data_IF_176898663916
#
_entry.id   IF_176898663916
#
_cell.length_a   1.000
_cell.length_b   1.000
_cell.length_c   1.000
_cell.angle_alpha   90.00
_cell.angle_beta   90.00
_cell.angle_gamma   90.00
#
_symmetry.space_group_name_H-M   'P 1'
#
loop_
_entity.id
_entity.type
_entity.pdbx_description
1 polymer ?
#
# COMPACT_ATOMS: atom_id res chain seq x y z
N UNK A 1 10.72 3.31 5.24
CA UNK A 1 9.41 3.26 4.49
C UNK A 1 9.43 4.43 3.60
N UNK A 2 9.25 3.96 2.25
CA UNK A 2 9.81 4.66 0.86
C UNK A 2 8.70 4.40 -0.42
N UNK A 3 7.92 5.82 -1.03
CA UNK A 3 8.13 5.65 -2.68
C UNK A 3 9.42 5.25 -3.15
N UNK A 4 8.39 3.90 -3.77
CA UNK A 4 9.64 3.43 -4.77
C UNK A 4 9.12 3.34 -5.95
N UNK A 5 10.09 3.65 -6.78
CA UNK A 5 9.83 3.65 -8.36
C UNK A 5 8.68 3.03 -9.28
N UNK A 6 8.66 1.77 -8.99
CA UNK A 6 7.58 0.63 -8.93
C UNK A 6 6.42 0.66 -8.35
N UNK A 7 6.36 1.27 -7.04
CA UNK A 7 4.89 1.63 -6.52
C UNK A 7 4.46 3.82 -7.07
N UNK A 8 5.60 4.11 -7.65
CA UNK A 8 5.37 5.51 -8.44
C UNK A 8 4.33 4.91 -9.97
N UNK A 9 5.40 3.50 -10.77
CA UNK A 9 4.92 3.27 -11.49
C UNK A 9 3.07 2.32 -11.85
N UNK A 10 3.15 2.10 -11.00
CA UNK A 10 1.88 1.38 -10.60
C UNK A 10 0.88 2.50 -10.06
N UNK A 11 1.10 3.62 -9.69
CA UNK A 11 -0.13 4.52 -9.13
C UNK A 11 -0.66 5.31 -10.51
N UNK A 12 0.63 5.43 -10.91
CA UNK A 12 0.40 6.52 -12.43
C UNK A 12 -0.56 5.53 -13.46
N UNK A 13 0.07 4.29 -13.49
CA UNK A 13 -0.86 3.46 -14.32
C UNK A 13 -2.42 2.90 -13.94
N UNK A 14 -2.43 3.35 -12.51
CA UNK A 14 -3.91 2.91 -11.90
C UNK A 14 -4.36 4.87 -12.23
N UNK A 15 -3.98 5.44 -12.33
CA UNK A 15 -4.36 6.90 -12.74
C UNK A 15 -4.84 6.99 -14.29
N UNK A 16 -3.82 6.29 -14.83
CA UNK A 16 -4.22 6.59 -16.66
C UNK A 16 -5.11 5.91 -16.89
N UNK A 17 -5.78 4.68 -15.61
CA UNK A 17 -7.05 4.11 -16.46
C UNK A 17 -8.34 4.44 -15.64
N UNK A 18 -8.27 5.76 -14.98
CA UNK A 18 -8.96 6.43 -14.44
C UNK A 18 -9.48 5.33 -12.38
N UNK A 19 -8.55 4.58 -12.34
CA UNK A 19 -9.01 3.67 -11.19
C UNK A 19 -8.42 4.65 -10.04
N UNK A 20 -7.72 5.34 -10.14
CA UNK A 20 -7.61 6.44 -9.03
C UNK A 20 -7.91 7.95 -9.31
N UNK A 21 -9.40 8.55 -8.95
CA UNK A 21 -9.92 9.36 -9.51
C UNK A 21 -9.68 10.43 -8.64
N UNK A 22 -8.88 11.64 -9.54
CA UNK A 22 -8.76 12.94 -8.98
C UNK A 22 -9.87 13.90 -8.63
N UNK A 23 -10.48 14.87 -7.46
CA UNK A 23 -11.09 15.22 -7.19
C UNK A 23 -12.55 14.75 -6.50
N UNK A 24 -11.92 13.18 -6.12
CA UNK A 24 -12.53 12.27 -5.08
C UNK A 24 -12.47 11.97 -3.86
N UNK A 25 -10.83 12.42 -3.61
CA UNK A 25 -9.71 11.74 -2.89
C UNK A 25 -9.90 13.23 -1.87
N UNK A 26 -10.48 13.20 -0.32
CA UNK A 26 -10.58 14.46 0.25
C UNK A 26 -9.13 13.96 1.32
N UNK A 27 -9.03 13.13 1.50
CA UNK A 27 -8.29 12.55 2.72
C UNK A 27 -7.21 11.51 2.35
N UNK A 28 -5.87 11.13 2.86
CA UNK A 28 -5.21 10.38 2.92
C UNK A 28 -4.59 10.01 4.44
N UNK A 29 -4.33 8.66 4.86
CA UNK A 29 -3.95 8.18 5.88
C UNK A 29 -2.69 7.25 5.48
N UNK A 30 -1.77 7.72 6.29
CA UNK A 30 -0.45 6.81 5.95
C UNK A 30 -0.19 6.04 7.49
N UNK A 31 -0.07 4.70 7.20
CA UNK A 31 0.18 3.87 8.51
C UNK A 31 2.05 3.80 8.62
N UNK A 32 2.59 4.50 8.79
CA UNK A 32 4.30 5.10 8.89
C UNK A 32 4.42 6.36 8.05
N UNK A 33 4.66 7.19 8.13
CA UNK A 33 5.00 8.29 7.36
C UNK A 33 5.65 8.04 6.25
N UNK A 34 5.75 8.31 5.27
CA UNK A 34 6.37 7.80 3.74
C UNK A 34 7.19 8.69 3.60
N UNK A 35 8.46 8.33 2.94
CA UNK A 35 9.36 9.58 2.14
C UNK A 35 9.45 8.82 1.35
N UNK A 36 10.34 9.64 0.38
CA UNK A 36 10.74 9.93 -1.04
C UNK A 36 11.92 8.84 -1.49
N UNK A 37 11.95 7.14 -1.91
CA UNK A 37 13.21 6.76 -2.03
C UNK A 37 14.63 7.09 -3.10
N UNK A 38 13.97 8.19 -3.91
CA UNK A 38 15.04 8.78 -4.71
C UNK A 38 15.24 8.05 -5.52
N UNK A 39 14.56 7.61 -6.29
CA UNK A 39 14.71 6.18 -7.65
C UNK A 39 14.09 6.47 -8.80
N UNK A 40 13.30 7.89 -8.36
CA UNK A 40 12.42 8.36 -9.25
C UNK A 40 12.71 10.07 -9.57
N UNK A 41 13.34 10.42 -10.87
CA UNK A 41 13.52 11.94 -10.60
C UNK A 41 13.18 12.98 -11.00
N UNK A 42 13.16 14.28 -10.39
CA UNK A 42 12.62 15.16 -9.85
C UNK A 42 11.88 15.89 -11.28
N UNK A 43 12.78 15.25 -12.13
CA UNK A 43 12.28 15.98 -13.77
C UNK A 43 10.54 14.93 -14.02
N UNK A 44 11.02 13.30 -13.56
CA UNK A 44 9.91 13.06 -13.91
C UNK A 44 8.45 13.04 -12.60
N UNK A 45 9.00 13.69 -11.40
CA UNK A 45 7.94 14.16 -10.77
C UNK A 45 7.47 15.10 -11.67
N UNK A 46 8.06 16.24 -12.10
CA UNK A 46 7.70 17.73 -12.66
C UNK A 46 6.52 17.01 -13.57
N UNK A 47 7.04 15.97 -14.65
CA UNK A 47 6.00 15.66 -15.15
C UNK A 47 4.77 15.05 -14.89
N UNK A 48 4.99 14.59 -13.70
CA UNK A 48 3.61 13.82 -13.09
C UNK A 48 2.59 15.11 -12.80
N UNK A 49 3.33 16.01 -12.37
CA UNK A 49 2.89 17.52 -11.35
C UNK A 49 2.33 18.14 -12.66
N UNK A 50 2.64 17.60 -14.22
CA UNK A 50 2.15 18.63 -15.08
C UNK A 50 0.78 17.98 -15.78
N UNK A 51 0.68 16.59 -15.44
CA UNK A 51 -0.10 15.86 -16.08
C UNK A 51 -1.10 15.21 -15.11
N UNK A 52 -1.31 15.38 -14.30
CA UNK A 52 -2.47 15.09 -12.69
C UNK A 52 -2.17 15.59 -11.99
N UNK A 53 -1.93 17.51 -12.17
CA UNK A 53 -2.53 18.02 -11.15
C UNK A 53 -3.56 18.80 -11.83
N UNK A 54 -4.62 19.22 -10.96
CA UNK A 54 -5.61 20.34 -11.32
C UNK A 54 -4.76 21.82 -11.72
N UNK A 55 -5.24 22.63 -12.44
CA UNK A 55 -4.60 23.77 -12.63
C UNK A 55 -3.76 24.98 -11.32
N UNK A 56 -4.96 24.86 -10.40
CA UNK A 56 -4.34 25.49 -9.00
C UNK A 56 -3.52 24.62 -8.23
N UNK A 57 -3.68 23.79 -8.08
CA UNK A 57 -1.73 22.59 -7.37
C UNK A 57 -1.08 22.51 -8.34
N UNK A 58 -1.20 22.63 -10.03
CA UNK A 58 -0.30 22.48 -10.64
C UNK A 58 1.13 24.05 -10.28
N UNK A 59 0.63 24.90 -10.14
CA UNK A 59 1.26 26.01 -9.90
C UNK A 59 2.36 26.05 -8.65
N UNK A 60 1.18 25.33 -7.40
CA UNK A 60 1.94 25.28 -6.35
C UNK A 60 3.30 24.50 -6.11
N UNK A 61 2.83 22.94 -6.74
CA UNK A 61 3.47 21.72 -6.09
C UNK A 61 4.87 22.11 -7.47
N UNK A 62 4.49 23.14 -8.66
CA UNK A 62 5.83 22.83 -9.08
C UNK A 62 6.71 23.78 -8.80
N UNK A 63 6.60 24.86 -8.30
CA UNK A 63 7.05 25.92 -7.06
C UNK A 63 8.04 25.11 -6.25
N UNK A 64 6.97 24.46 -5.59
CA UNK A 64 7.78 23.98 -4.42
C UNK A 64 9.05 22.56 -5.06
N UNK A 65 8.34 21.82 -6.03
CA UNK A 65 9.34 21.19 -6.51
C UNK A 65 10.69 21.58 -6.73
N UNK A 66 10.49 23.09 -8.18
CA UNK A 66 11.63 23.34 -8.16
C UNK A 66 12.52 24.23 -6.76
N UNK A 67 11.75 24.35 -6.16
CA UNK A 67 12.34 25.08 -5.00
C UNK A 67 13.18 23.87 -4.25
N UNK A 68 13.38 22.95 -4.36
CA UNK A 68 13.51 21.84 -4.25
C UNK A 68 14.84 21.23 -4.89
N UNK A 69 14.67 20.93 -6.09
CA UNK A 69 15.25 20.86 -7.32
C UNK A 69 16.55 21.69 -6.93
N UNK A 70 16.39 23.51 -6.87
CA UNK A 70 17.23 24.53 -6.75
C UNK A 70 18.21 24.13 -5.16
N UNK A 71 17.25 23.99 -4.39
CA UNK A 71 18.36 23.80 -3.01
C UNK A 71 19.19 22.26 -3.52
N UNK A 72 19.09 21.45 -3.91
CA UNK A 72 19.84 19.95 -4.25
C UNK A 72 20.79 20.69 -5.04
N UNK A 73 20.44 21.80 -6.15
CA UNK A 73 21.70 21.75 -7.04
C UNK A 73 22.62 22.51 -6.34
N UNK A 74 22.10 23.20 -5.07
CA UNK A 74 23.41 23.97 -4.28
C UNK A 74 23.92 23.38 -3.52
N UNK A 75 23.90 21.59 -3.59
CA UNK A 75 24.64 20.89 -2.48
C UNK A 75 24.01 20.37 -1.51
N UNK A 76 22.40 20.72 -1.05
CA UNK A 76 21.49 20.22 -0.35
C UNK A 76 21.35 18.70 -0.43
N UNK A 77 21.66 17.85 0.68
CA UNK A 77 21.07 16.61 0.81
C UNK A 77 19.95 16.35 -0.03
N UNK A 78 19.06 15.59 -1.03
CA UNK A 78 17.90 15.38 -1.52
C UNK A 78 17.05 14.63 -0.05
N UNK A 79 17.97 14.06 0.51
CA UNK A 79 16.97 12.97 1.60
C UNK A 79 16.56 13.91 2.80
N UNK A 80 16.84 15.04 3.19
CA UNK A 80 16.34 16.29 3.62
C UNK A 80 14.49 16.54 3.35
N UNK A 81 14.62 16.85 2.18
CA UNK A 81 13.24 16.67 1.26
C UNK A 81 12.78 15.26 0.97
N UNK A 82 12.72 14.70 1.75
CA UNK A 82 12.15 13.25 1.36
C UNK A 82 10.77 13.19 1.56
N UNK A 83 10.25 13.18 2.48
CA UNK A 83 9.13 13.75 2.95
C UNK A 83 8.25 14.72 2.39
N UNK A 84 8.51 15.76 2.28
CA UNK A 84 7.58 16.67 1.59
C UNK A 84 7.38 16.20 -0.06
N UNK A 85 8.51 15.64 -0.65
CA UNK A 85 8.90 15.24 -2.56
C UNK A 85 7.75 14.26 -2.17
N UNK A 86 7.48 13.15 -1.30
CA UNK A 86 6.38 12.10 -0.96
C UNK A 86 5.06 13.05 -0.97
N UNK A 87 5.10 13.96 -0.35
CA UNK A 87 3.52 14.33 -0.34
C UNK A 87 3.32 15.62 -1.95
N UNK A 88 4.09 15.99 -2.30
CA UNK A 88 3.83 16.65 -3.81
C UNK A 88 3.43 15.18 -4.59
N UNK A 89 3.95 14.08 -4.87
CA UNK A 89 3.32 13.41 -5.58
C UNK A 89 2.16 12.69 -5.08
N UNK A 90 1.75 13.00 -4.04
CA UNK A 90 0.70 11.87 -3.39
C UNK A 90 -0.44 12.92 -4.28
N UNK A 91 -0.13 14.57 -3.43
CA UNK A 91 -0.96 15.65 -4.01
C UNK A 91 -1.10 15.92 -5.64
N UNK A 92 -0.37 15.51 -6.48
CA UNK A 92 -0.46 15.50 -7.64
C UNK A 92 -1.23 14.18 -8.65
N UNK A 93 -1.13 13.08 -7.49
CA UNK A 93 -1.73 11.98 -8.16
C UNK A 93 -3.16 11.95 -7.54
N UNK A 94 -3.53 12.21 -6.01
CA UNK A 94 -4.55 11.85 -5.34
C UNK A 94 -5.70 13.24 -5.08
N UNK A 95 -4.94 14.62 -5.37
CA UNK A 95 -5.20 15.83 -5.07
C UNK A 95 -6.41 15.98 -3.85
N UNK A 96 -5.29 15.65 -2.91
CA UNK A 96 -6.19 15.11 -1.29
C UNK A 96 -6.33 16.85 -0.56
N UNK A 97 -6.88 16.75 0.44
CA UNK A 97 -7.57 18.08 1.01
C UNK A 97 -6.51 17.88 2.19
N UNK A 98 -6.67 16.75 3.10
CA UNK A 98 -5.88 16.50 4.04
C UNK A 98 -5.19 15.20 4.42
N UNK A 99 -3.93 15.54 4.87
CA UNK A 99 -3.50 14.55 4.96
C UNK A 99 -2.84 13.92 6.54
N UNK A 100 -2.55 13.14 7.10
CA UNK A 100 -2.43 12.30 7.94
C UNK A 100 -1.62 11.31 7.94
N UNK A 101 -0.03 10.60 9.04
CA UNK A 101 0.27 10.05 9.23
C UNK A 101 0.34 9.33 10.36
N UNK A 102 0.28 8.01 10.86
CA UNK A 102 0.67 7.65 12.54
C UNK A 102 1.89 6.71 12.44
N UNK A 103 2.76 7.72 13.17
CA UNK A 103 4.11 7.45 13.13
C UNK A 103 4.86 7.43 14.32
N UNK A 104 5.94 6.83 15.09
CA UNK A 104 6.52 6.85 16.18
C UNK A 104 7.50 8.07 15.95
N UNK A 105 7.96 8.53 15.40
CA UNK A 105 8.82 9.12 14.96
C UNK A 105 8.87 10.11 13.12
N UNK A 106 7.68 10.40 13.34
CA UNK A 106 7.24 11.08 11.68
C UNK A 106 7.16 12.45 12.30
N UNK A 107 7.12 13.28 10.64
CA UNK A 107 7.05 14.96 10.89
C UNK A 107 5.94 15.44 11.65
N UNK A 108 5.85 16.96 11.51
CA UNK A 108 5.02 17.56 12.12
C UNK A 108 3.37 17.00 11.58
N UNK A 109 3.59 16.47 10.59
CA UNK A 109 2.70 15.75 9.43
C UNK A 109 1.59 14.27 10.27
N UNK A 110 2.11 14.27 11.40
CA UNK A 110 1.91 12.71 11.71
C UNK A 110 1.61 12.74 13.28
N UNK A 111 0.63 11.98 13.81
CA UNK A 111 0.35 11.79 15.08
C UNK A 111 1.48 10.52 15.54
N UNK A 112 1.99 11.02 16.86
CA UNK A 112 2.63 9.75 17.96
C UNK A 112 2.10 8.43 18.11
N UNK A 113 2.40 8.08 17.49
CA UNK A 113 1.39 6.57 17.53
C UNK A 113 1.85 5.32 17.44
N UNK A 114 1.84 3.98 18.25
CA UNK A 114 2.58 2.78 18.18
C UNK A 114 1.38 2.30 17.95
N UNK A 115 1.47 1.90 16.51
CA UNK A 115 0.92 0.61 15.69
C UNK A 115 0.46 -0.95 16.12
N UNK A 116 1.29 -0.78 17.16
CA UNK A 116 1.08 -1.97 18.07
C UNK A 116 -0.46 -2.14 18.90
N UNK A 117 -0.56 -1.12 18.56
CA UNK A 117 -2.24 -0.68 19.16
C UNK A 117 -3.26 -0.54 17.95
N UNK A 118 -4.07 -0.82 18.22
CA UNK A 118 -5.74 -0.22 17.43
C UNK A 118 -6.04 1.56 17.37
N UNK A 119 -5.54 2.04 16.14
CA UNK A 119 -5.81 3.37 16.27
C UNK A 119 -6.97 3.33 15.97
N UNK A 120 -8.36 4.44 16.62
CA UNK A 120 -9.63 4.73 16.82
C UNK A 120 -9.55 6.24 16.32
N UNK A 121 -10.51 6.14 15.22
CA UNK A 121 -11.15 7.54 14.74
C UNK A 121 -12.57 7.71 14.11
N UNK A 122 -13.53 8.19 14.74
CA UNK A 122 -14.69 8.44 13.89
C UNK A 122 -14.89 8.62 12.42
N UNK A 123 -13.28 9.59 12.03
CA UNK A 123 -13.22 9.84 10.70
C UNK A 123 -12.81 8.53 9.54
N UNK A 124 -12.91 8.80 8.33
CA UNK A 124 -12.64 7.90 7.48
C UNK A 124 -12.11 8.22 6.44
N UNK A 125 -11.09 8.20 5.82
CA UNK A 125 -9.61 8.43 4.88
C UNK A 125 -10.11 7.51 3.50
N UNK A 126 -10.03 8.27 2.50
CA UNK A 126 -10.41 8.24 1.19
C UNK A 126 -9.41 6.58 0.96
N UNK A 127 -8.42 7.12 1.68
CA UNK A 127 -6.78 6.56 0.34
C UNK A 127 -5.82 5.89 2.33
N UNK A 128 -5.82 4.88 2.39
CA UNK A 128 -5.13 4.48 3.25
C UNK A 128 -4.00 3.78 2.97
N UNK A 129 -2.61 4.23 2.99
CA UNK A 129 -1.18 3.45 2.68
C UNK A 129 -0.18 2.78 3.90
N UNK A 130 0.05 1.40 3.70
CA UNK A 130 0.79 0.84 4.41
C UNK A 130 2.23 0.34 3.60
N UNK A 131 3.07 1.17 3.20
CA UNK A 131 4.21 0.85 2.69
C UNK A 131 5.69 0.73 3.68
N UNK A 132 6.20 -0.43 3.33
CA UNK A 132 6.84 -0.82 4.42
C UNK A 132 7.43 -0.53 5.90
N UNK A 133 5.93 -0.58 6.57
CA UNK A 133 5.50 -0.35 7.66
C UNK A 133 5.51 -1.31 8.73
N UNK A 134 4.68 -2.38 8.21
CA UNK A 134 3.48 -3.34 8.74
C UNK A 134 4.74 -4.62 9.82
N UNK A 135 5.43 -4.52 8.72
CA UNK A 135 6.51 -5.64 8.50
C UNK A 135 7.65 -5.50 9.89
N UNK A 136 7.58 -4.29 10.21
CA UNK A 136 8.32 -4.24 11.92
C UNK A 136 7.29 -4.01 12.84
N UNK A 137 6.10 -3.88 12.67
CA UNK A 137 5.07 -4.09 13.91
C UNK A 137 4.67 -5.16 14.32
N UNK A 138 4.83 -5.37 15.47
CA UNK A 138 4.98 -7.39 15.90
C UNK A 138 2.98 -7.12 16.32
N UNK A 139 2.23 -6.57 16.43
CA UNK A 139 0.65 -6.93 16.26
C UNK A 139 0.06 -6.87 15.22
N UNK A 140 0.42 -7.35 14.06
CA UNK A 140 -0.03 -7.50 12.70
C UNK A 140 -1.98 -7.13 13.00
N UNK A 141 -2.64 -7.70 13.83
CA UNK A 141 -4.03 -7.40 14.42
C UNK A 141 -4.45 -6.35 14.14
N UNK A 142 -3.60 -5.54 15.28
CA UNK A 142 -4.08 -3.92 15.38
C UNK A 142 -3.59 -3.16 14.19
N UNK A 143 -2.54 -3.27 13.63
CA UNK A 143 -2.46 -3.16 12.13
C UNK A 143 -3.43 -3.17 11.28
N UNK A 144 -3.79 -4.10 10.61
CA UNK A 144 -4.97 -4.47 9.46
C UNK A 144 -6.42 -3.86 10.15
N UNK A 145 -6.66 -4.56 11.03
CA UNK A 145 -8.02 -3.59 11.82
C UNK A 145 -8.23 -2.18 12.11
N UNK A 146 -6.72 -1.25 12.04
CA UNK A 146 -6.76 0.16 11.91
C UNK A 146 -6.93 0.35 10.52
N UNK A 147 -6.50 -0.14 10.05
CA UNK A 147 -6.55 -0.08 8.21
C UNK A 147 -8.03 -0.33 7.96
N UNK A 148 -8.59 -1.65 8.38
CA UNK A 148 -9.88 -2.01 7.95
C UNK A 148 -10.70 -0.80 8.70
N UNK A 149 -10.87 -0.69 9.64
CA UNK A 149 -11.66 -0.02 10.38
C UNK A 149 -12.17 2.12 9.93
N UNK A 150 -10.43 2.34 9.57
CA UNK A 150 -10.29 3.74 9.18
C UNK A 150 -10.74 4.30 7.56
N UNK A 151 -10.69 3.47 6.90
CA UNK A 151 -10.61 3.68 5.36
C UNK A 151 -12.28 3.74 5.20
N UNK A 152 -12.59 4.69 4.16
CA UNK A 152 -13.61 5.57 3.96
C UNK A 152 -14.45 3.83 2.43
N UNK A 153 -15.89 3.70 2.88
CA UNK A 153 -16.23 2.98 2.13
C UNK A 153 -15.75 2.94 0.58
N UNK A 154 -15.68 1.86 -0.44
CA UNK A 154 -15.37 2.33 -1.47
C UNK A 154 -13.60 3.05 -1.59
N UNK A 155 -13.13 3.34 -0.67
CA UNK A 155 -12.17 4.11 -0.30
C UNK A 155 -10.86 2.51 -0.98
N UNK A 156 -9.66 3.40 -1.07
CA UNK A 156 -8.67 2.63 -1.48
C UNK A 156 -7.51 1.99 -0.19
N UNK A 157 -7.07 0.94 -0.36
CA UNK A 157 -6.08 0.75 0.81
C UNK A 157 -5.01 0.59 -0.10
N UNK A 158 -4.04 0.82 -0.29
CA UNK A 158 -2.39 0.47 -0.54
C UNK A 158 -1.58 -0.03 -0.08
N UNK A 159 -0.76 -1.34 0.01
CA UNK A 159 0.00 -1.96 0.12
C UNK A 159 1.65 -2.21 -0.56
N UNK A 160 2.48 -1.71 0.16
CA UNK A 160 3.74 -2.32 -0.34
C UNK A 160 4.75 -3.15 0.41
N UNK A 161 4.40 -4.07 0.56
CA UNK A 161 5.27 -4.84 2.13
C UNK A 161 5.68 -6.05 0.92
N UNK A 162 7.47 -6.32 1.90
CA UNK A 162 8.20 -7.39 1.88
C UNK A 162 7.63 -8.73 1.44
N UNK A 163 7.76 -9.34 0.67
CA UNK A 163 7.39 -11.12 0.47
C UNK A 163 8.42 -11.65 0.90
N UNK A 164 9.67 -12.16 -0.12
CA UNK A 164 10.75 -13.21 -0.03
C UNK A 164 11.98 -12.22 -0.04
N UNK A 165 12.95 -13.21 0.50
CA UNK A 165 14.20 -12.71 0.31
C UNK A 165 14.87 -11.14 1.99
N UNK A 166 14.16 -11.02 2.28
CA UNK A 166 14.17 -9.55 3.35
C UNK A 166 14.56 -10.20 4.74
N UNK A 167 16.12 -10.61 4.14
CA UNK A 167 16.68 -10.79 5.83
C UNK A 167 17.20 -9.83 6.37
N UNK A 168 16.80 -9.87 7.78
CA UNK A 168 17.11 -8.94 9.09
C UNK A 168 16.77 -7.51 8.69
N UNK A 169 15.58 -7.42 8.06
CA UNK A 169 14.87 -6.09 7.41
C UNK A 169 13.35 -6.21 8.59
N UNK A 170 12.57 -6.90 9.51
CA UNK A 170 11.54 -6.67 9.98
C UNK A 170 11.38 -7.96 10.51
N UNK A 171 10.04 -8.39 10.95
CA UNK A 171 9.73 -9.07 11.84
C UNK A 171 9.37 -10.27 10.87
N UNK A 172 8.02 -9.59 9.97
CA UNK A 172 7.49 -10.50 8.82
C UNK A 172 7.55 -10.09 7.24
N UNK A 173 7.56 -11.16 6.96
CA UNK A 173 7.76 -10.94 5.37
C UNK A 173 6.61 -11.57 4.95
N UNK A 174 5.65 -11.09 3.53
CA UNK A 174 4.24 -11.30 3.71
C UNK A 174 3.71 -11.90 2.10
N UNK A 175 3.55 -13.30 2.45
CA UNK A 175 3.06 -14.34 1.61
C UNK A 175 2.02 -13.64 0.05
N UNK A 176 2.25 -13.73 -1.17
CA UNK A 176 1.28 -13.10 -1.46
C UNK A 176 -0.08 -13.59 -1.21
N UNK A 177 -0.37 -15.23 -0.89
CA UNK A 177 -1.87 -15.87 -0.42
C UNK A 177 -2.32 -15.15 0.40
N UNK A 178 -1.58 -14.09 1.13
CA UNK A 178 -2.14 -13.57 2.62
C UNK A 178 -2.78 -12.25 2.34
N UNK A 179 -2.68 -11.51 1.21
CA UNK A 179 -3.10 -10.36 0.57
C UNK A 179 -4.32 -11.38 -0.16
N UNK A 180 -4.66 -12.45 -1.27
CA UNK A 180 -5.65 -12.48 -1.23
C UNK A 180 -7.17 -12.89 -0.76
N UNK A 181 -6.37 -13.85 0.82
CA UNK A 181 -7.12 -13.89 1.92
C UNK A 181 -7.93 -13.43 2.84
N UNK A 182 -6.73 -12.09 3.09
CA UNK A 182 -7.16 -10.97 3.30
C UNK A 182 -8.54 -10.22 2.92
N UNK A 183 -8.36 -10.02 1.77
CA UNK A 183 -9.47 -9.38 0.61
C UNK A 183 -10.62 -10.56 0.67
N UNK A 184 -10.39 -11.56 0.53
CA UNK A 184 -11.76 -12.28 0.67
C UNK A 184 -12.43 -12.42 1.69
N UNK A 185 -11.58 -12.24 3.12
CA UNK A 185 -12.09 -12.17 4.58
C UNK A 185 -13.02 -10.76 4.88
N UNK A 186 -12.99 -9.90 4.30
CA UNK A 186 -13.11 -8.56 4.31
C UNK A 186 -14.20 -8.73 3.45
N UNK A 187 -14.41 -8.98 2.15
CA UNK A 187 -14.76 -8.23 0.76
C UNK A 187 -14.48 -6.88 0.36
N UNK A 188 -13.23 -7.00 0.48
CA UNK A 188 -11.91 -6.13 -0.76
C UNK A 188 -12.29 -6.37 -1.81
N UNK A 189 -12.22 -5.23 -2.58
CA UNK A 189 -12.56 -5.88 -3.99
C UNK A 189 -10.81 -5.44 -4.52
N UNK A 190 -10.32 -6.51 -5.02
CA UNK A 190 -8.65 -6.60 -5.71
C UNK A 190 -8.67 -5.46 -7.12
N UNK A 191 -8.27 -4.22 -7.19
CA UNK A 191 -8.02 -3.34 -7.91
C UNK A 191 -6.89 -3.74 -9.04
N UNK A 192 -6.02 -4.55 -7.80
CA UNK A 192 -4.35 -4.53 -8.98
C UNK A 192 -3.88 -5.55 -7.86
N UNK A 193 -2.62 -6.68 -7.86
CA UNK A 193 -1.68 -7.13 -7.13
C UNK A 193 -0.26 -7.23 -7.53
N UNK A 194 1.04 -6.75 -7.38
CA UNK A 194 1.72 -7.22 -8.53
C UNK A 194 3.02 -7.57 -7.72
N UNK A 195 3.85 -8.29 -7.76
CA UNK A 195 4.98 -8.72 -7.13
C UNK A 195 6.01 -7.87 -8.20
N UNK A 196 7.19 -6.97 -7.17
CA UNK A 196 8.43 -6.73 -7.84
C UNK A 196 9.57 -7.57 -7.77
N UNK A 197 9.89 -8.27 -8.60
CA UNK A 197 11.15 -8.81 -8.69
C UNK A 197 12.56 -7.90 -8.53
N UNK A 198 12.90 -8.12 -7.26
CA UNK A 198 14.24 -7.06 -6.71
C UNK A 198 15.50 -7.73 -7.86
N UNK A 199 15.34 -8.50 -7.70
CA UNK A 199 16.77 -9.14 -9.05
C UNK A 199 16.68 -8.98 -10.01
N UNK A 200 15.46 -9.12 -11.15
CA UNK A 200 15.09 -8.96 -12.19
C UNK A 200 14.33 -7.39 -12.59
N UNK A 201 14.62 -6.40 -11.42
CA UNK A 201 13.78 -5.10 -11.68
C UNK A 201 12.49 -5.30 -12.66
N UNK A 202 11.85 -6.27 -12.70
CA UNK A 202 10.67 -6.41 -13.41
C UNK A 202 9.49 -6.50 -11.99
N UNK A 203 7.96 -5.75 -13.22
CA UNK A 203 6.53 -5.86 -12.53
C UNK A 203 6.20 -7.31 -13.32
N UNK A 204 5.95 -8.53 -11.64
CA UNK A 204 5.00 -9.38 -12.60
C UNK A 204 3.61 -8.81 -12.37
N UNK A 205 2.42 -9.27 -12.62
CA UNK A 205 1.50 -9.27 -12.51
C UNK A 205 0.63 -10.28 -11.88
N UNK A 206 0.02 -10.30 -10.66
CA UNK A 206 -0.37 -11.52 -9.59
C UNK A 206 -1.74 -11.86 -9.71
N UNK A 207 -2.73 -10.29 -10.25
CA UNK A 207 -3.49 -10.31 -9.74
C UNK A 207 -5.19 -11.35 -9.54
N UNK A 208 -4.73 -11.61 -10.14
CA UNK A 208 -5.47 -13.12 -9.84
C UNK A 208 -4.65 -14.28 -9.08
N UNK A 209 -4.99 -15.02 -8.20
CA UNK A 209 -4.75 -16.41 -7.29
C UNK A 209 -4.21 -17.25 -8.17
N UNK A 210 -4.53 -17.68 -9.72
CA UNK A 210 -4.68 -18.63 -10.18
C UNK A 210 -3.09 -17.96 -10.84
N UNK A 211 -2.95 -17.07 -11.30
CA UNK A 211 -1.29 -16.59 -11.43
C UNK A 211 -0.49 -16.78 -10.92
N UNK A 212 -0.68 -16.37 -9.47
CA UNK A 212 0.54 -16.40 -8.40
C UNK A 212 0.45 -17.72 -8.46
N UNK A 213 -0.41 -19.06 -8.87
CA UNK A 213 -0.31 -20.08 -8.40
C UNK A 213 0.51 -20.86 -9.65
N UNK A 214 0.51 -20.53 -10.94
CA UNK A 214 1.29 -20.72 -11.91
C UNK A 214 2.63 -20.20 -11.99
N UNK A 215 2.57 -19.29 -11.26
CA UNK A 215 4.32 -18.71 -11.50
C UNK A 215 5.11 -19.67 -10.59
N UNK A 216 4.25 -20.14 -9.66
CA UNK A 216 5.35 -21.44 -8.52
C UNK A 216 5.35 -22.71 -8.82
N UNK A 217 4.60 -22.77 -10.14
CA UNK A 217 4.50 -24.25 -10.82
C UNK A 217 5.90 -24.21 -11.43
N UNK A 218 6.74 -23.13 -11.99
CA UNK A 218 7.64 -22.53 -13.00
C UNK A 218 9.10 -22.46 -12.32
N UNK A 219 9.92 -22.97 -12.82
CA UNK A 219 11.22 -22.84 -12.01
C UNK A 219 11.78 -21.56 -11.22
N UNK A 220 11.36 -20.61 -12.15
CA UNK A 220 11.75 -19.33 -12.39
C UNK A 220 10.82 -18.26 -11.27
N UNK A 221 10.66 -18.60 -10.40
CA UNK A 221 9.96 -17.90 -9.05
C UNK A 221 10.85 -16.42 -8.75
N UNK A 222 10.30 -15.49 -8.35
CA UNK A 222 10.93 -14.54 -7.57
C UNK A 222 11.46 -15.19 -6.44
N UNK A 223 12.80 -14.80 -5.98
CA UNK A 223 13.52 -15.35 -4.48
C UNK A 223 13.16 -13.87 -3.88
N UNK A 224 13.62 -13.11 -4.32
CA UNK A 224 13.81 -11.40 -3.83
C UNK A 224 12.82 -10.50 -4.47
N UNK A 225 11.85 -10.16 -3.60
CA UNK A 225 10.51 -9.43 -4.18
C UNK A 225 9.63 -8.60 -2.98
N UNK A 226 8.97 -7.58 -3.66
CA UNK A 226 7.49 -7.15 -2.76
C UNK A 226 6.99 -7.11 -3.40
N UNK A 227 5.23 -7.10 -2.22
CA UNK A 227 4.12 -7.24 -2.90
C UNK A 227 3.83 -5.65 -3.02
N UNK A 228 3.45 -5.40 -4.19
CA UNK A 228 2.10 -4.06 -4.09
C UNK A 228 0.41 -4.58 -4.15
N UNK A 229 -0.28 -4.05 -3.47
CA UNK A 229 -1.61 -4.80 -3.65
C UNK A 229 -2.41 -3.42 -3.55
N UNK A 230 -3.23 -2.93 -4.71
CA UNK A 230 -4.58 -2.06 -4.30
C UNK A 230 -5.30 -2.81 -4.09
N UNK A 231 -6.93 -2.29 -3.14
CA UNK A 231 -8.05 -3.01 -2.78
C UNK A 231 -8.36 -1.51 -2.75
N UNK A 232 -9.92 -1.67 -3.33
CA UNK A 232 -11.22 -0.78 -2.81
C UNK A 232 -11.68 -1.35 -1.54
N UNK A 233 -11.60 -1.03 -0.57
CA UNK A 233 -13.09 -1.21 0.90
C UNK A 233 -14.35 -1.62 0.10
N UNK A 234 -14.62 -2.81 0.68
CA UNK A 234 -16.29 -2.87 0.29
C UNK A 234 -17.45 -1.46 1.12
N UNK A 235 -18.67 -1.90 -0.16
CA UNK A 235 -19.70 -0.59 0.30
C UNK A 235 -20.79 -1.32 1.27
N UNK A 236 -20.12 -2.49 1.47
CA UNK A 236 -20.91 -2.53 3.07
C UNK A 236 -20.32 -2.62 4.56
N UNK A 237 -20.33 -1.18 4.94
CA UNK A 237 -19.40 -0.60 5.46
C UNK A 237 -19.62 -1.36 7.54
N UNK A 238 -20.80 -1.77 7.85
CA UNK A 238 -20.52 -2.25 9.24
C UNK A 238 -20.30 -3.57 9.58
N UNK A 239 -19.52 -3.94 8.83
CA UNK A 239 -18.69 -5.63 9.09
C UNK A 239 -17.70 -5.61 10.18
N UNK A 240 -17.35 -5.79 10.92
CA UNK A 240 -16.30 -6.07 11.94
C UNK A 240 -15.43 -6.96 10.94
N UNK A 241 -13.96 -6.24 11.17
CA UNK A 241 -13.08 -7.15 10.59
C UNK A 241 -12.70 -8.43 10.91
N UNK A 242 -12.75 -9.31 9.93
CA UNK A 242 -12.39 -10.93 9.66
C UNK A 242 -11.31 -11.18 9.71
N UNK A 243 -10.26 -11.71 10.91
CA UNK A 243 -8.94 -12.35 10.40
C UNK A 243 -9.23 -14.07 9.35
N UNK A 244 -8.31 -13.49 8.21
CA UNK A 244 -8.48 -14.26 7.43
C UNK A 244 -7.88 -15.44 7.47
N UNK A 245 -8.64 -16.58 7.01
CA UNK A 245 -8.37 -18.34 7.12
C UNK A 245 -7.58 -18.33 5.43
N UNK A 246 -6.60 -19.18 5.39
CA UNK A 246 -5.86 -19.92 4.99
C UNK A 246 -6.65 -20.44 3.39
N UNK A 247 -6.81 -20.26 2.79
CA UNK A 247 -7.79 -20.46 1.35
C UNK A 247 -7.54 -22.33 1.22
N UNK A 248 -6.98 -22.87 1.50
CA UNK A 248 -6.54 -24.57 1.80
C UNK A 248 -7.03 -24.78 2.52
N UNK A 249 -7.67 -24.28 3.90
CA UNK A 249 -8.13 -24.74 4.90
C UNK A 249 -9.57 -24.39 5.25
N UNK A 250 -10.55 -23.66 3.91
CA UNK A 250 -11.44 -23.32 3.88
C UNK A 250 -12.92 -24.36 3.25
N UNK A 251 -13.82 -24.39 4.42
CA UNK A 251 -14.91 -25.47 3.80
C UNK A 251 -15.01 -25.48 2.85
N UNK A 252 -15.20 -24.61 1.56
CA UNK A 252 -14.92 -24.92 0.27
C UNK A 252 -14.53 -26.00 -0.50
N UNK A 253 -13.57 -26.05 0.01
CA UNK A 253 -12.20 -26.83 -0.58
C UNK A 253 -11.90 -28.39 0.16
N UNK A 254 -12.04 -28.52 1.21
CA UNK A 254 -12.22 -29.70 1.73
C UNK A 254 -12.56 -30.67 0.79
N UNK A 255 -12.37 -31.87 0.94
CA UNK A 255 -12.48 -33.35 0.15
C UNK A 255 -13.47 -33.73 1.55
N UNK A 256 -14.44 -34.44 0.95
CA UNK A 256 -15.42 -35.10 1.60
C UNK A 256 -15.20 -35.74 3.00
N UNK A 257 -13.39 -36.47 2.71
CA UNK A 257 -13.15 -36.95 4.02
C UNK A 257 -12.12 -36.40 4.86
N UNK A 258 -11.60 -35.07 4.51
CA UNK A 258 -11.08 -34.38 4.91
C UNK A 258 -11.84 -33.65 5.82
N UNK A 259 -13.31 -32.86 5.38
CA UNK A 259 -14.57 -32.29 5.99
C UNK A 259 -14.89 -33.55 7.25
N UNK A 260 -15.09 -34.36 6.99
CA UNK A 260 -15.64 -35.45 7.75
C UNK A 260 -14.11 -35.75 8.86
N UNK A 261 -13.54 -35.39 9.08
CA UNK A 261 -12.06 -35.63 10.34
C UNK A 261 -12.03 -34.23 10.65
N UNK A 262 -12.51 -33.03 10.13
CA UNK A 262 -12.58 -31.82 10.36
C UNK A 262 -13.63 -31.88 11.50
N UNK A 263 -14.92 -32.29 11.17
CA UNK A 263 -15.61 -32.03 12.22
C UNK A 263 -15.86 -33.21 12.79
N UNK A 264 -15.63 -34.01 13.50
CA UNK A 264 -14.82 -35.60 14.12
C UNK A 264 -14.45 -34.51 14.98
N UNK A 265 -13.63 -33.85 15.05
CA UNK A 265 -12.03 -32.84 15.81
C UNK A 265 -12.65 -31.67 16.34
N UNK A 266 -14.30 -31.39 15.99
CA UNK A 266 -14.37 -30.31 16.76
C UNK A 266 -15.48 -30.47 17.81
N UNK A 267 -15.59 -32.08 17.81
CA UNK A 267 -16.46 -32.25 19.29
C UNK A 267 -15.50 -32.56 20.30
#
# INVERSE_FOLDING_TARGET
MAITSYLYQILISLKKKELISSGKTNSILEIGEQNWYGDVSFQDLGKTIDNYSNSKNKEILTRELNEITTLTELGKDPKIFAFDVAKLFYKAVFDYKEYLALDLQGTKHSINFDLNNEYKDDKKYDVVTNIGTSEHIFNQLAVFKTIHNIVAVGGLIIHQLPGQGYYDHGFYNYQPTFFFDLAQANNYLMVGFWMYDNNKRELINVHKRENYTKLFKKENHPTYYDNVVVYKSSSEKNKEFKLPTQYIYSEKKLSPEEKKRWDENKK
#
